data_IF_418736750181
#
_entry.id   IF_418736750181
#
_cell.length_a   1.000
_cell.length_b   1.000
_cell.length_c   1.000
_cell.angle_alpha   90.00
_cell.angle_beta   90.00
_cell.angle_gamma   90.00
#
_symmetry.space_group_name_H-M   'P 1'
#
loop_
_entity.id
_entity.type
_entity.pdbx_description
1 polymer ?
#
# COMPACT_ATOMS: atom_id res chain seq x y z
N UNK A 1 -12.94 16.81 8.46
CA UNK A 1 -12.71 18.36 7.50
C UNK A 1 -12.77 18.16 6.12
N UNK A 2 -13.61 18.90 5.84
CA UNK A 2 -14.90 19.17 5.15
C UNK A 2 -14.71 18.43 3.70
N UNK A 3 -15.74 17.89 3.02
CA UNK A 3 -15.99 17.39 2.05
C UNK A 3 -16.42 18.94 0.59
N UNK A 4 -15.20 18.71 -0.10
CA UNK A 4 -15.62 19.94 -1.29
C UNK A 4 -16.48 19.50 -2.18
N UNK A 5 -17.56 20.06 -2.28
CA UNK A 5 -18.77 20.03 -2.83
C UNK A 5 -18.20 21.02 -4.69
N UNK A 6 -17.96 19.88 -5.52
CA UNK A 6 -17.74 20.59 -6.85
C UNK A 6 -19.16 20.31 -7.57
N UNK A 7 -19.28 21.97 -8.00
CA UNK A 7 -21.10 21.52 -8.41
C UNK A 7 -20.71 21.90 -9.84
N UNK A 8 -20.97 21.75 -10.54
CA UNK A 8 -20.68 22.15 -11.79
C UNK A 8 -21.85 22.49 -12.48
N UNK A 9 -21.85 23.84 -13.45
CA UNK A 9 -23.05 24.59 -13.54
C UNK A 9 -23.03 24.06 -15.16
N UNK A 10 -24.24 23.44 -15.58
CA UNK A 10 -24.48 23.56 -17.30
C UNK A 10 -25.41 24.44 -17.41
N UNK A 11 -25.06 25.34 -18.53
CA UNK A 11 -26.16 26.15 -18.85
C UNK A 11 -26.01 26.08 -20.34
N UNK A 12 -27.17 25.57 -20.75
CA UNK A 12 -27.90 25.62 -22.21
C UNK A 12 -28.93 26.32 -22.42
N UNK A 13 -27.92 27.79 -23.41
CA UNK A 13 -28.65 28.82 -24.15
C UNK A 13 -30.02 28.14 -25.02
N UNK A 14 -31.40 28.65 -24.48
CA UNK A 14 -32.26 28.65 -25.28
C UNK A 14 -33.66 29.59 -24.70
N UNK A 15 -33.78 31.00 -25.90
CA UNK A 15 -34.39 31.88 -24.77
C UNK A 15 -36.00 31.69 -24.66
N UNK A 16 -36.07 31.55 -23.10
CA UNK A 16 -37.28 31.52 -22.58
C UNK A 16 -37.80 30.42 -21.39
N UNK A 17 -37.16 30.14 -20.86
CA UNK A 17 -36.96 29.40 -19.28
C UNK A 17 -36.12 29.24 -19.18
N UNK A 18 -35.16 29.23 -18.29
CA UNK A 18 -34.13 28.64 -17.84
C UNK A 18 -34.23 27.71 -16.58
N UNK A 19 -34.01 26.31 -17.25
CA UNK A 19 -34.25 25.09 -15.86
C UNK A 19 -33.61 25.06 -15.65
N UNK A 20 -32.49 25.17 -14.92
CA UNK A 20 -31.28 25.29 -14.07
C UNK A 20 -31.28 23.98 -13.24
N UNK A 21 -31.16 22.80 -13.47
CA UNK A 21 -31.20 21.34 -13.09
C UNK A 21 -29.53 21.26 -12.29
N UNK A 22 -29.87 21.35 -11.16
CA UNK A 22 -28.31 21.33 -10.23
C UNK A 22 -28.33 19.76 -9.72
N UNK A 23 -27.36 19.06 -10.75
CA UNK A 23 -27.30 17.86 -10.59
C UNK A 23 -25.73 17.93 -9.45
N UNK A 24 -26.41 17.52 -8.35
CA UNK A 24 -25.15 17.06 -7.21
C UNK A 24 -24.85 15.36 -7.14
N UNK A 25 -23.93 15.39 -7.61
CA UNK A 25 -22.98 14.02 -7.31
C UNK A 25 -22.87 13.67 -5.89
N UNK A 26 -23.50 13.29 -5.57
CA UNK A 26 -22.94 12.36 -3.88
C UNK A 26 -21.98 11.54 -4.16
N UNK A 27 -20.65 11.73 -4.35
CA UNK A 27 -19.63 10.50 -3.91
C UNK A 27 -20.62 9.67 -2.49
N UNK A 28 -21.25 8.83 -2.79
CA UNK A 28 -21.18 7.64 -1.64
C UNK A 28 -19.67 7.15 -1.24
N UNK A 29 -19.11 7.75 0.01
CA UNK A 29 -18.12 6.90 0.53
C UNK A 29 -18.78 5.77 1.20
N UNK A 30 -17.99 4.85 0.31
CA UNK A 30 -18.74 3.61 0.75
C UNK A 30 -18.16 3.00 2.06
N UNK A 31 -18.97 3.03 3.06
CA UNK A 31 -18.89 2.66 4.65
C UNK A 31 -18.46 1.40 4.69
N UNK A 32 -17.13 0.93 4.60
CA UNK A 32 -17.08 -0.43 4.82
C UNK A 32 -17.51 -1.04 6.19
N UNK A 33 -18.42 -1.81 5.87
CA UNK A 33 -19.41 -2.52 7.17
C UNK A 33 -18.65 -3.71 7.19
N UNK A 34 -18.27 -4.01 8.30
CA UNK A 34 -17.28 -5.28 8.57
C UNK A 34 -18.36 -6.41 8.88
N UNK A 35 -18.20 -7.62 7.82
CA UNK A 35 -19.24 -8.88 7.86
C UNK A 35 -18.93 -9.49 10.01
N UNK A 36 -17.95 -9.34 10.43
CA UNK A 36 -18.11 -9.91 11.97
C UNK A 36 -18.05 -9.24 12.72
N UNK A 37 -18.67 -9.73 14.15
CA UNK A 37 -18.38 -9.09 15.37
C UNK A 37 -16.92 -8.76 15.66
N UNK A 38 -16.92 -7.67 16.04
CA UNK A 38 -15.41 -7.12 16.62
C UNK A 38 -14.60 -6.59 15.69
N UNK A 39 -15.19 -6.91 14.89
CA UNK A 39 -13.95 -6.73 13.33
C UNK A 39 -13.82 -4.53 13.04
N UNK A 40 -12.71 -4.35 12.62
CA UNK A 40 -12.81 -2.89 12.42
C UNK A 40 -12.25 -2.72 11.29
N UNK A 41 -12.89 -1.27 10.48
CA UNK A 41 -11.99 -1.00 9.28
C UNK A 41 -10.60 -0.83 9.13
N UNK A 42 -9.53 -2.01 8.14
CA UNK A 42 -8.37 -2.11 8.62
C UNK A 42 -7.93 -1.56 7.06
N UNK A 43 -6.42 -1.20 7.07
CA UNK A 43 -5.76 -1.13 6.14
C UNK A 43 -5.07 -2.52 5.83
N UNK A 44 -5.14 -2.98 4.86
CA UNK A 44 -3.66 -4.61 4.98
C UNK A 44 -3.49 -4.05 3.51
N UNK A 45 -1.95 -3.73 3.91
CA UNK A 45 -0.85 -3.86 3.30
C UNK A 45 0.25 -5.16 3.60
N UNK A 46 0.81 -5.43 1.65
CA UNK A 46 1.80 -5.99 1.69
C UNK A 46 2.55 -5.74 1.16
N UNK A 47 4.10 -5.63 1.36
CA UNK A 47 5.21 -5.06 1.09
C UNK A 47 6.15 -6.77 0.12
N UNK A 48 6.61 -6.03 -0.83
CA UNK A 48 7.66 -7.11 -1.50
C UNK A 48 8.98 -6.48 -1.65
N UNK A 49 10.25 -7.77 -0.74
CA UNK A 49 11.22 -7.52 -0.76
C UNK A 49 12.22 -8.60 -1.55
N UNK A 50 12.68 -8.14 -2.25
CA UNK A 50 13.74 -8.73 -3.37
C UNK A 50 14.69 -9.10 -2.32
N UNK A 51 15.54 -10.36 -2.43
CA UNK A 51 16.33 -10.57 -1.77
C UNK A 51 18.32 -10.55 -2.45
N UNK A 52 18.02 -10.60 -3.52
CA UNK A 52 19.01 -10.42 -4.73
C UNK A 52 19.71 -8.97 -4.83
N UNK A 53 20.96 -8.58 -4.33
CA UNK A 53 22.13 -7.82 -4.15
C UNK A 53 22.85 -7.67 -5.30
N UNK A 54 22.99 -7.19 -6.31
CA UNK A 54 23.75 -6.57 -7.31
C UNK A 54 25.33 -6.68 -6.71
N UNK A 55 26.05 -7.55 -7.13
CA UNK A 55 27.51 -8.11 -6.76
C UNK A 55 27.87 -8.42 -5.46
N UNK A 56 26.99 -8.71 -5.05
CA UNK A 56 26.97 -9.55 -3.50
C UNK A 56 25.86 -10.84 -3.56
N UNK A 57 26.28 -11.57 -2.26
CA UNK A 57 24.93 -12.34 -2.38
C UNK A 57 23.63 -11.76 -1.78
N UNK A 58 23.35 -12.82 -1.66
CA UNK A 58 21.42 -12.33 -1.44
C UNK A 58 21.43 -11.46 0.22
N UNK A 59 20.59 -11.10 0.77
CA UNK A 59 20.01 -10.76 1.75
C UNK A 59 20.10 -11.73 2.84
N UNK A 60 20.96 -11.90 3.74
CA UNK A 60 21.48 -12.71 4.80
C UNK A 60 20.36 -12.70 6.05
N UNK A 61 20.09 -13.87 6.30
CA UNK A 61 18.53 -13.86 7.41
C UNK A 61 19.10 -13.52 8.83
N UNK A 62 20.40 -12.77 8.84
CA UNK A 62 20.53 -12.16 9.97
C UNK A 62 20.39 -10.48 9.96
N UNK A 63 20.94 -10.08 8.49
CA UNK A 63 20.49 -8.78 8.28
C UNK A 63 19.52 -8.23 7.81
N UNK A 64 18.29 -9.44 7.39
CA UNK A 64 16.74 -9.61 7.76
C UNK A 64 16.17 -9.14 9.08
N UNK A 65 16.34 -10.39 9.76
CA UNK A 65 16.08 -10.12 11.68
C UNK A 65 16.40 -8.96 12.20
N UNK A 66 17.95 -8.45 11.65
CA UNK A 66 18.38 -7.13 12.47
C UNK A 66 17.03 -5.74 11.38
N UNK A 67 17.09 -5.99 10.09
CA UNK A 67 15.82 -4.97 9.05
C UNK A 67 14.65 -5.30 10.29
N UNK A 68 14.25 -6.47 10.52
CA UNK A 68 13.02 -6.22 10.99
C UNK A 68 12.64 -5.87 12.55
N UNK A 69 13.77 -6.51 13.30
CA UNK A 69 14.44 -5.41 14.32
C UNK A 69 14.24 -4.03 14.63
N UNK A 70 15.05 -3.58 14.17
CA UNK A 70 15.40 -2.26 14.19
C UNK A 70 14.85 -1.14 13.27
N UNK A 71 14.07 -1.92 12.18
CA UNK A 71 13.49 -0.71 11.23
C UNK A 71 11.93 -0.71 11.01
N UNK A 72 11.51 -2.26 11.00
CA UNK A 72 9.99 -2.84 10.91
C UNK A 72 9.48 -2.71 12.25
N UNK A 73 10.05 -3.29 13.10
CA UNK A 73 8.89 -3.39 14.82
C UNK A 73 8.86 -1.85 15.10
N UNK A 74 9.77 -1.23 14.77
CA UNK A 74 9.33 0.28 16.24
C UNK A 74 8.23 0.87 14.60
N UNK A 75 8.18 0.60 13.69
CA UNK A 75 7.06 1.66 12.98
C UNK A 75 5.63 1.15 12.98
N UNK A 76 5.74 -0.37 13.13
CA UNK A 76 4.05 -1.45 13.38
C UNK A 76 4.36 -2.45 14.65
N UNK A 77 4.67 -1.73 15.66
CA UNK A 77 4.88 -2.49 17.03
C UNK A 77 3.55 -3.36 17.20
N UNK A 78 2.31 -2.77 16.46
CA UNK A 78 1.06 -4.02 17.15
C UNK A 78 1.29 -5.26 15.91
N UNK A 79 2.18 -5.11 15.18
CA UNK A 79 2.78 -6.46 14.69
C UNK A 79 2.45 -6.57 13.37
N UNK A 80 3.14 -7.73 12.77
CA UNK A 80 3.26 -8.30 11.25
C UNK A 80 3.44 -9.14 10.91
N UNK A 81 3.37 -9.94 10.01
CA UNK A 81 3.62 -11.57 9.37
C UNK A 81 4.57 -10.96 8.44
N UNK A 82 5.58 -12.29 8.31
CA UNK A 82 5.91 -12.28 7.14
C UNK A 82 6.31 -13.71 6.33
N UNK A 83 5.91 -13.73 5.46
CA UNK A 83 6.25 -15.00 4.43
C UNK A 83 7.77 -15.10 3.57
N UNK A 84 8.08 -16.39 3.28
CA UNK A 84 8.88 -16.76 2.07
C UNK A 84 8.27 -16.43 1.15
N UNK A 85 8.63 -15.91 -0.07
CA UNK A 85 8.16 -15.86 -1.45
C UNK A 85 9.18 -16.03 -2.47
N UNK A 86 8.62 -16.10 -3.79
CA UNK A 86 9.52 -16.91 -4.63
C UNK A 86 9.03 -15.86 -5.88
N UNK A 87 9.58 -14.62 -6.67
CA UNK A 87 9.77 -14.07 -7.59
C UNK A 87 9.87 -14.40 -9.04
N UNK A 88 9.42 -14.25 -10.02
CA UNK A 88 9.79 -14.60 -11.60
C UNK A 88 9.06 -13.29 -12.47
N UNK A 89 10.24 -12.74 -13.49
CA UNK A 89 9.65 -12.15 -14.46
C UNK A 89 10.45 -11.86 -15.49
N UNK A 90 9.68 -11.64 -16.50
CA UNK A 90 10.74 -11.56 -17.81
C UNK A 90 11.43 -10.31 -17.48
N UNK A 91 12.80 -9.98 -17.47
CA UNK A 91 13.40 -8.81 -17.92
C UNK A 91 13.22 -7.79 -18.85
N UNK A 92 12.86 -7.09 -19.00
CA UNK A 92 12.68 -6.39 -20.35
C UNK A 92 14.40 -5.91 -21.13
N UNK A 93 15.06 -5.52 -21.06
CA UNK A 93 16.49 -5.36 -21.16
C UNK A 93 17.16 -6.72 -21.93
N UNK A 94 17.33 -7.88 -21.27
CA UNK A 94 17.86 -9.26 -21.47
C UNK A 94 17.08 -9.90 -22.07
N UNK A 95 16.06 -9.72 -22.09
CA UNK A 95 15.01 -10.60 -22.71
C UNK A 95 15.02 -12.09 -22.00
N UNK A 96 15.40 -11.99 -20.85
CA UNK A 96 15.77 -13.31 -19.89
C UNK A 96 14.52 -13.38 -18.72
N UNK A 97 14.20 -14.82 -18.67
CA UNK A 97 13.30 -14.54 -16.94
C UNK A 97 14.43 -14.80 -15.96
N UNK A 98 14.18 -13.54 -15.14
CA UNK A 98 15.02 -13.39 -14.00
C UNK A 98 13.96 -13.93 -12.83
N UNK A 99 14.59 -15.00 -11.94
CA UNK A 99 14.02 -15.31 -10.82
C UNK A 99 14.89 -15.12 -9.42
N UNK A 100 13.80 -14.82 -8.48
CA UNK A 100 14.20 -14.19 -6.71
C UNK A 100 13.53 -14.69 -5.61
N UNK A 101 14.27 -15.10 -4.61
CA UNK A 101 13.97 -15.30 -3.70
C UNK A 101 13.22 -14.03 -3.10
N UNK A 102 12.23 -13.64 -2.30
CA UNK A 102 11.33 -12.50 -1.70
C UNK A 102 11.16 -12.75 -0.14
N UNK A 103 10.85 -12.41 0.61
CA UNK A 103 10.49 -11.96 1.88
C UNK A 103 9.10 -10.72 1.65
N UNK A 104 7.99 -10.96 1.93
CA UNK A 104 6.82 -10.80 2.16
C UNK A 104 6.33 -9.89 3.51
N UNK A 105 6.24 -8.85 3.61
CA UNK A 105 5.54 -8.70 5.28
C UNK A 105 4.50 -8.30 4.73
N UNK A 106 3.16 -8.37 5.47
CA UNK A 106 1.75 -8.44 5.56
C UNK A 106 1.29 -7.73 7.20
N UNK A 107 1.20 -6.13 7.00
CA UNK A 107 0.43 -5.58 8.17
C UNK A 107 -0.67 -5.41 8.18
N UNK A 108 -1.58 -5.30 8.80
CA UNK A 108 -3.05 -4.85 9.28
C UNK A 108 -3.33 -3.73 10.08
N UNK A 109 -3.58 -2.73 9.89
CA UNK A 109 -3.38 -0.91 10.32
C UNK A 109 -4.27 -0.65 10.22
N UNK A 110 -4.44 0.63 10.76
CA UNK A 110 -5.65 2.23 10.50
C UNK A 110 -4.85 2.70 9.88
N UNK A 111 -5.74 3.00 8.12
CA UNK A 111 -5.50 4.13 7.54
C UNK A 111 -5.11 5.40 7.93
N UNK A 112 -3.98 5.39 8.17
CA UNK A 112 -3.81 6.94 8.73
C UNK A 112 -3.05 7.57 8.30
N UNK A 113 -2.79 9.01 8.30
CA UNK A 113 -1.31 9.58 7.49
C UNK A 113 -0.45 9.42 8.14
N UNK A 114 0.09 9.25 9.62
CA UNK A 114 1.45 8.88 9.70
C UNK A 114 1.62 7.32 9.50
N UNK A 115 0.24 5.88 9.22
CA UNK A 115 1.02 4.99 8.65
C UNK A 115 1.19 5.13 7.49
N UNK A 116 0.88 6.27 6.35
CA UNK A 116 1.33 6.07 4.98
C UNK A 116 2.38 6.25 4.86
N UNK A 117 2.94 6.85 5.79
CA UNK A 117 4.83 7.87 5.37
C UNK A 117 5.15 7.06 6.37
N UNK A 118 5.06 6.09 7.07
CA UNK A 118 5.98 4.84 7.74
C UNK A 118 6.25 4.01 7.10
N UNK A 119 5.06 3.20 5.94
CA UNK A 119 4.81 2.63 4.92
C UNK A 119 6.19 2.77 3.75
N UNK A 120 6.29 4.27 3.29
CA UNK A 120 7.07 4.68 2.43
C UNK A 120 8.31 4.57 3.00
N UNK A 121 8.69 5.47 4.28
CA UNK A 121 10.30 5.32 4.47
C UNK A 121 10.35 4.12 5.09
N UNK A 122 9.41 2.94 5.38
CA UNK A 122 9.97 1.45 5.46
C UNK A 122 10.45 1.34 3.97
N UNK A 123 10.12 1.00 2.89
CA UNK A 123 9.92 0.94 1.67
C UNK A 123 11.46 1.45 1.23
N UNK A 124 11.63 2.36 1.74
CA UNK A 124 12.80 3.60 0.61
C UNK A 124 13.86 3.11 2.01
N UNK A 125 13.87 2.80 3.12
CA UNK A 125 15.11 2.19 4.27
C UNK A 125 15.45 1.03 3.39
N UNK A 126 14.47 0.01 3.18
CA UNK A 126 15.12 -1.37 2.54
C UNK A 126 15.84 -1.03 1.57
N UNK A 127 15.62 -0.20 0.44
CA UNK A 127 16.03 0.36 -0.57
C UNK A 127 17.22 0.61 -0.64
N UNK A 128 17.63 1.30 0.29
CA UNK A 128 18.74 2.21 0.65
C UNK A 128 19.62 0.90 1.29
N UNK A 129 19.09 0.54 2.25
CA UNK A 129 20.36 -0.85 3.11
C UNK A 129 20.52 -1.55 1.68
N UNK A 130 20.00 -2.14 0.94
CA UNK A 130 19.94 -3.74 0.74
C UNK A 130 20.31 -3.03 -0.90
N UNK A 131 20.02 -1.87 -0.82
CA UNK A 131 20.78 -1.17 -3.17
C UNK A 131 20.11 -1.52 -3.53
N UNK A 132 18.23 -2.01 -3.26
CA UNK A 132 17.32 -2.24 -4.00
C UNK A 132 16.78 -1.17 -4.65
N UNK A 133 16.49 -2.02 -6.01
CA UNK A 133 14.98 -0.83 -7.00
C UNK A 133 14.11 -0.30 -6.79
N UNK A 134 13.10 -1.48 -6.21
CA UNK A 134 12.16 -1.20 -5.83
C UNK A 134 11.64 -1.96 -4.77
N UNK A 135 10.54 -1.83 -3.56
CA UNK A 135 9.71 -2.68 -3.12
C UNK A 135 8.34 -2.58 -3.76
N UNK A 136 7.64 -3.47 -3.96
CA UNK A 136 6.08 -3.36 -4.41
C UNK A 136 5.63 -3.44 -3.14
N UNK A 137 4.61 -2.47 -3.28
CA UNK A 137 3.55 -1.89 -2.34
C UNK A 137 2.14 -2.46 -2.30
N UNK A 138 1.27 -3.25 -2.07
CA UNK A 138 -0.03 -3.75 -1.99
C UNK A 138 -0.92 -2.92 -1.00
N UNK A 139 -1.62 -2.47 -1.54
CA UNK A 139 -2.67 -1.80 -0.34
C UNK A 139 -4.08 -1.76 -0.59
N UNK A 140 -5.02 -2.76 0.22
CA UNK A 140 -6.81 -3.21 0.28
C UNK A 140 -7.07 -2.62 1.75
N UNK A 141 -8.28 -2.14 1.23
CA UNK A 141 -9.23 -1.87 2.55
C UNK A 141 -9.81 -3.03 3.03
N UNK A 142 -9.75 -3.30 4.27
CA UNK A 142 -10.29 -5.02 5.08
C UNK A 142 -11.04 -4.68 6.46
N UNK A 143 -11.44 -5.47 7.15
CA UNK A 143 -11.66 -5.45 8.54
C UNK A 143 -10.47 -6.55 8.98
N UNK A 144 -10.49 -6.35 9.90
CA UNK A 144 -9.43 -7.37 11.13
C UNK A 144 -10.08 -6.78 12.68
N UNK A 145 -9.86 -7.98 13.58
CA UNK A 145 -10.36 -8.40 14.88
C UNK A 145 -9.13 -8.88 15.53
N UNK A 146 -8.31 -8.58 16.41
CA UNK A 146 -7.63 -8.93 17.39
C UNK A 146 -8.03 -8.40 19.02
#
# INVERSE_FOLDING_TARGET
MGIQKICRMITSGLPGLALTITVCAHALAQDLSCPLPGQKPTLVVQLFFGQSIANRGPVTQKEWNSFLLHTVTPRFPDGFTVYNAYGQWLNPDTHHVTRENSKVIVILTADTAPVRASITELSDAYRTQFRQQSVAIVTNPGCSAF
#
